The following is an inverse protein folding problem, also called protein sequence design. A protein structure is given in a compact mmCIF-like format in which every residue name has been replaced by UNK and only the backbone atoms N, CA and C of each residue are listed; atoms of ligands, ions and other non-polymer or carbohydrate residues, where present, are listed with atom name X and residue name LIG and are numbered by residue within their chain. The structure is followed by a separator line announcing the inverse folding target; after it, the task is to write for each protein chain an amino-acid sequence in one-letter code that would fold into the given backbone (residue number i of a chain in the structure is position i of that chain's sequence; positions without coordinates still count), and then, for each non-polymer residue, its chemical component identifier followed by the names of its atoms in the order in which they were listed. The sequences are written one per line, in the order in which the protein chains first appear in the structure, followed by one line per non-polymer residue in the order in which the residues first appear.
data_IF_562435444548
#
_entry.id   IF_562435444548
#
_cell.length_a   1.000
_cell.length_b   1.000
_cell.length_c   1.000
_cell.angle_alpha   90.00
_cell.angle_beta   90.00
_cell.angle_gamma   90.00
#
_symmetry.space_group_name_H-M   'P 1'
#
loop_
_entity.id
_entity.type
_entity.pdbx_description
1 polymer ?
#
# COMPACT_ATOMS: atom_id res chain seq x y z
N UNK A 1 -11.58 -5.87 -13.19
CA UNK A 1 -10.67 -5.31 -12.09
C UNK A 1 -10.03 -6.80 -11.78
N UNK A 2 -10.69 -7.99 -11.22
CA UNK A 2 -10.52 -8.90 -10.40
C UNK A 2 -9.37 -9.50 -11.35
N UNK A 3 -10.05 -10.11 -12.41
CA UNK A 3 -9.27 -10.54 -13.83
C UNK A 3 -8.12 -10.04 -14.05
N UNK A 4 -7.63 -9.14 -14.47
CA UNK A 4 -6.43 -8.07 -14.54
C UNK A 4 -5.76 -8.33 -13.11
N UNK A 5 -5.91 -8.44 -12.24
CA UNK A 5 -5.19 -8.91 -11.14
C UNK A 5 -5.07 -10.18 -10.83
N UNK A 6 -5.59 -11.16 -11.51
CA UNK A 6 -5.47 -12.34 -11.47
C UNK A 6 -4.29 -13.03 -11.62
N UNK A 7 -3.52 -14.33 -10.81
CA UNK A 7 -2.22 -14.35 -11.34
C UNK A 7 -2.34 -15.49 -12.20
N UNK A 8 -1.89 -15.78 -13.29
CA UNK A 8 -1.88 -16.34 -14.36
C UNK A 8 -1.44 -17.87 -14.27
N UNK A 9 -0.11 -17.44 -12.94
CA UNK A 9 0.05 -18.86 -12.89
C UNK A 9 0.42 -19.09 -11.17
N UNK A 10 -0.15 -20.68 -10.48
CA UNK A 10 0.26 -20.37 -9.11
C UNK A 10 2.28 -19.94 -9.03
N UNK A 11 2.49 -20.07 -7.74
CA UNK A 11 3.71 -19.45 -7.38
C UNK A 11 4.70 -21.00 -7.53
N UNK A 12 6.04 -20.87 -7.42
CA UNK A 12 6.86 -21.94 -7.94
C UNK A 12 7.67 -22.09 -6.74
N UNK A 13 8.53 -22.73 -6.61
CA UNK A 13 9.09 -23.03 -5.37
C UNK A 13 9.84 -22.14 -4.71
N UNK A 14 9.70 -22.75 -2.97
CA UNK A 14 10.42 -21.56 -2.26
C UNK A 14 11.44 -21.45 -1.51
N UNK A 15 12.17 -21.27 -1.09
CA UNK A 15 13.21 -21.63 0.14
C UNK A 15 13.00 -20.03 1.26
N UNK A 16 13.40 -20.95 2.70
CA UNK A 16 13.11 -20.20 3.55
C UNK A 16 14.54 -20.39 4.90
N UNK A 17 14.33 -19.39 5.04
CA UNK A 17 16.11 -19.66 5.89
C UNK A 17 15.75 -18.75 7.49
N UNK A 18 16.03 -19.19 8.99
CA UNK A 18 15.71 -18.58 10.15
C UNK A 18 16.55 -17.24 10.00
N UNK A 19 16.45 -16.12 10.16
CA UNK A 19 17.48 -15.06 10.23
C UNK A 19 17.44 -14.89 12.05
N UNK A 20 16.45 -15.26 12.60
CA UNK A 20 16.69 -15.35 13.82
C UNK A 20 15.46 -15.46 14.60
N UNK A 21 15.56 -16.24 16.24
CA UNK A 21 14.45 -16.77 16.93
C UNK A 21 14.79 -16.17 18.03
N UNK A 22 14.06 -15.56 19.06
CA UNK A 22 13.88 -14.93 20.44
C UNK A 22 12.44 -15.38 20.85
N UNK A 23 12.28 -15.45 22.16
CA UNK A 23 11.29 -16.16 23.06
C UNK A 23 9.25 -15.33 22.49
N UNK A 24 9.57 -14.80 22.31
CA UNK A 24 8.53 -13.49 21.35
C UNK A 24 7.92 -14.27 19.79
N UNK A 25 9.42 -14.47 19.26
CA UNK A 25 9.06 -14.98 17.58
C UNK A 25 9.93 -15.40 17.10
N UNK A 26 9.83 -16.06 16.00
CA UNK A 26 11.00 -16.81 14.65
C UNK A 26 10.77 -15.76 13.57
N UNK A 27 11.69 -15.34 13.18
CA UNK A 27 11.96 -14.53 12.10
C UNK A 27 12.63 -15.64 11.06
N UNK A 28 11.77 -15.00 9.72
CA UNK A 28 12.08 -15.94 8.73
C UNK A 28 12.28 -15.34 7.86
N UNK A 29 13.29 -15.20 6.64
CA UNK A 29 13.27 -15.09 5.15
C UNK A 29 12.91 -15.71 4.20
N UNK A 30 11.74 -15.75 3.63
CA UNK A 30 11.27 -16.26 2.64
C UNK A 30 11.19 -15.59 1.10
N UNK A 31 11.89 -17.43 0.23
CA UNK A 31 11.92 -16.54 -1.41
C UNK A 31 11.37 -17.34 -2.01
N UNK A 32 10.15 -17.00 -2.49
CA UNK A 32 9.09 -17.43 -3.61
C UNK A 32 9.41 -17.18 -5.21
N UNK A 33 9.79 -17.83 -5.82
CA UNK A 33 9.68 -18.39 -7.29
C UNK A 33 8.28 -17.76 -7.92
N UNK A 34 8.35 -16.93 -8.68
CA UNK A 34 7.05 -16.73 -9.57
C UNK A 34 6.87 -16.00 -11.19
N UNK A 35 6.12 -16.24 -11.65
CA UNK A 35 6.24 -15.17 -12.51
C UNK A 35 6.02 -13.94 -12.93
N UNK A 36 5.84 -13.34 -11.74
CA UNK A 36 5.68 -12.06 -11.67
C UNK A 36 6.94 -11.72 -10.75
N UNK A 37 7.68 -12.10 -11.02
CA UNK A 37 8.98 -11.75 -10.86
C UNK A 37 9.40 -12.57 -8.66
N UNK A 38 10.69 -12.77 -8.34
CA UNK A 38 10.51 -13.10 -7.37
C UNK A 38 9.79 -12.49 -6.09
N UNK A 39 8.77 -12.94 -4.92
CA UNK A 39 8.52 -12.20 -3.79
C UNK A 39 9.39 -12.79 -2.84
N UNK A 40 9.85 -12.16 -2.21
CA UNK A 40 10.72 -11.47 -0.79
C UNK A 40 9.98 -11.47 0.06
N UNK A 41 10.02 -12.54 1.36
CA UNK A 41 8.99 -12.00 2.14
C UNK A 41 10.05 -11.88 3.76
N UNK A 42 9.61 -10.96 4.69
CA UNK A 42 10.60 -11.03 5.92
C UNK A 42 8.99 -11.29 7.24
N UNK A 43 9.10 -12.60 7.20
CA UNK A 43 8.19 -13.10 8.03
C UNK A 43 8.01 -13.07 9.59
N UNK A 44 7.43 -12.79 10.27
CA UNK A 44 7.43 -12.52 11.77
C UNK A 44 6.44 -13.88 12.39
N UNK A 45 6.92 -14.77 12.45
CA UNK A 45 6.06 -15.93 13.44
C UNK A 45 6.11 -16.30 14.55
N UNK A 46 4.72 -16.19 15.27
CA UNK A 46 4.51 -16.56 16.81
C UNK A 46 5.13 -18.25 17.35
N UNK A 47 5.64 -18.15 18.56
CA UNK A 47 5.75 -19.59 18.92
C UNK A 47 4.78 -20.63 19.00
N UNK A 48 3.78 -19.87 18.88
CA UNK A 48 2.10 -20.21 19.07
C UNK A 48 1.21 -20.61 17.52
N UNK A 49 1.38 -21.37 17.16
CA UNK A 49 0.77 -21.38 15.83
C UNK A 49 -0.70 -20.12 15.93
N UNK A 50 -0.73 -19.64 15.07
CA UNK A 50 -2.04 -18.64 15.01
C UNK A 50 -2.49 -18.74 13.48
N UNK A 51 -3.79 -18.83 13.32
CA UNK A 51 -4.64 -19.18 12.02
C UNK A 51 -4.58 -17.25 11.03
N UNK A 52 -4.43 -15.93 11.85
CA UNK A 52 -4.16 -14.92 11.45
C UNK A 52 -2.85 -14.56 11.09
N UNK A 53 -2.93 -13.61 9.89
CA UNK A 53 -1.92 -13.01 9.49
C UNK A 53 -2.11 -11.53 8.95
N UNK A 54 -1.40 -10.68 9.59
CA UNK A 54 -0.99 -9.38 9.25
C UNK A 54 0.24 -9.15 7.89
N UNK A 55 -0.71 -8.73 6.97
CA UNK A 55 1.02 -8.37 5.72
C UNK A 55 0.84 -7.02 6.29
N UNK A 56 1.81 -6.41 6.14
CA UNK A 56 2.34 -5.06 6.50
C UNK A 56 3.20 -4.78 4.81
N UNK A 57 2.66 -3.95 4.80
CA UNK A 57 2.54 -2.98 3.03
C UNK A 57 3.96 -1.89 2.95
N UNK A 58 4.77 -2.28 2.80
CA UNK A 58 6.52 -1.41 2.52
C UNK A 58 5.83 0.27 2.21
N UNK A 59 6.30 1.26 3.35
CA UNK A 59 6.33 2.59 2.69
C UNK A 59 7.48 2.81 1.34
N UNK A 60 7.47 4.28 1.32
CA UNK A 60 8.42 4.49 -0.02
C UNK A 60 9.91 4.40 0.50
N UNK A 61 10.54 4.58 1.57
CA UNK A 61 11.75 4.75 1.90
C UNK A 61 12.58 3.02 1.57
N UNK A 62 11.95 2.22 1.35
CA UNK A 62 12.77 1.15 1.22
C UNK A 62 13.86 -0.05 1.85
N UNK A 63 13.85 0.58 2.91
CA UNK A 63 14.80 0.20 4.05
C UNK A 63 13.98 -1.24 5.01
N UNK A 64 13.03 -0.78 5.48
CA UNK A 64 12.18 -1.70 5.71
C UNK A 64 11.77 -1.99 7.46
N UNK A 65 12.82 -0.83 7.88
CA UNK A 65 12.89 -0.47 9.15
C UNK A 65 11.59 -0.08 10.00
N UNK A 66 10.40 0.94 9.30
CA UNK A 66 9.29 0.58 9.84
C UNK A 66 8.21 -0.29 9.89
N UNK A 67 8.29 -1.25 8.77
CA UNK A 67 7.67 -2.12 8.68
C UNK A 67 8.43 -3.28 9.03
N UNK A 68 9.51 -3.73 9.61
CA UNK A 68 9.94 -4.15 10.43
C UNK A 68 9.06 -4.17 11.90
N UNK A 69 9.88 -2.92 12.39
CA UNK A 69 8.79 -2.41 14.01
C UNK A 69 7.85 -3.09 13.92
N UNK A 70 6.74 -2.07 12.79
CA UNK A 70 5.40 -2.88 13.10
C UNK A 70 5.49 -4.52 13.05
N UNK A 71 5.65 -4.97 11.76
CA UNK A 71 5.48 -6.44 11.97
C UNK A 71 6.01 -7.13 13.09
N UNK A 72 7.13 -6.56 14.26
CA UNK A 72 7.41 -7.13 15.47
C UNK A 72 6.30 -6.71 16.19
N UNK A 73 5.50 -5.45 16.11
CA UNK A 73 5.12 -4.98 17.40
C UNK A 73 4.11 -5.97 17.22
N UNK A 74 3.15 -6.19 15.86
CA UNK A 74 1.71 -7.58 15.75
C UNK A 74 2.55 -8.51 16.21
N UNK A 75 3.40 -9.10 16.21
CA UNK A 75 3.88 -10.16 16.54
C UNK A 75 3.96 -10.45 18.18
N UNK A 76 4.48 -9.60 18.55
CA UNK A 76 4.38 -9.37 20.15
C UNK A 76 3.13 -9.06 20.75
N UNK A 77 2.23 -8.84 20.19
CA UNK A 77 0.99 -8.21 20.19
C UNK A 77 -0.22 -9.70 19.82
N UNK A 78 0.19 -10.81 19.54
CA UNK A 78 -0.61 -12.11 19.65
C UNK A 78 -0.62 -12.33 17.98
N UNK A 79 -0.44 -11.73 17.02
CA UNK A 79 -0.83 -11.88 15.48
C UNK A 79 0.36 -12.34 14.79
N UNK A 80 0.38 -13.69 14.05
CA UNK A 80 1.88 -13.45 12.94
C UNK A 80 1.63 -12.21 11.68
N UNK A 81 2.92 -11.68 11.56
CA UNK A 81 2.97 -10.57 10.55
C UNK A 81 4.04 -10.90 9.30
N UNK A 82 3.68 -10.66 8.26
CA UNK A 82 4.76 -10.76 7.02
C UNK A 82 4.46 -9.51 6.05
N UNK A 83 5.88 -8.66 6.44
CA UNK A 83 6.21 -7.88 4.84
C UNK A 83 6.24 -8.37 3.28
N UNK A 84 5.49 -8.42 2.24
CA UNK A 84 5.90 -8.77 1.42
C UNK A 84 6.76 -7.33 0.47
N UNK A 85 8.06 -7.74 0.44
CA UNK A 85 8.84 -6.76 0.17
C UNK A 85 8.65 -6.26 -1.75
N UNK A 86 8.17 -5.33 -2.12
CA UNK A 86 7.98 -4.32 -3.41
C UNK A 86 9.35 -4.58 -4.27
N UNK A 87 9.04 -4.37 -5.24
CA UNK A 87 9.99 -3.76 -6.48
C UNK A 87 9.96 -2.22 -6.09
N UNK A 88 11.54 -1.65 -6.51
CA UNK A 88 11.61 -0.17 -6.41
C UNK A 88 11.65 0.21 -7.76
N UNK A 89 11.20 -0.41 -8.98
CA UNK A 89 11.83 -0.38 -9.97
C UNK A 89 10.61 0.83 -10.28
N UNK A 90 9.83 1.23 -9.97
CA UNK A 90 8.91 2.45 -10.54
C UNK A 90 9.85 4.04 -10.22
N UNK A 91 10.74 3.99 -9.15
CA UNK A 91 11.26 5.04 -8.89
C UNK A 91 12.66 5.56 -9.95
N UNK A 92 13.08 4.32 -10.64
CA UNK A 92 13.62 4.44 -11.78
C UNK A 92 12.84 5.42 -12.68
N UNK A 93 13.29 6.94 -13.10
CA UNK A 93 12.58 7.20 -14.76
C UNK A 93 12.66 6.98 -15.96
N UNK A 94 13.79 5.97 -16.36
CA UNK A 94 13.83 4.90 -17.22
C UNK A 94 12.57 4.34 -17.45
N UNK A 95 11.68 3.60 -16.39
CA UNK A 95 10.46 2.67 -16.27
C UNK A 95 9.41 3.36 -16.31
N UNK A 96 9.21 4.72 -16.62
CA UNK A 96 7.92 5.47 -16.53
C UNK A 96 7.08 4.79 -17.51
N UNK A 97 7.03 3.88 -18.61
CA UNK A 97 6.31 3.54 -19.47
C UNK A 97 5.56 2.42 -19.05
N UNK A 98 6.24 2.15 -17.89
CA UNK A 98 6.07 0.63 -17.34
C UNK A 98 5.27 0.48 -15.95
N UNK A 99 5.19 1.92 -15.15
CA UNK A 99 4.85 1.80 -14.25
C UNK A 99 3.67 1.41 -13.45
N UNK A 100 2.83 1.15 -15.39
CA UNK A 100 0.98 0.45 -14.72
C UNK A 100 1.88 -1.25 -14.36
N UNK A 101 2.59 -1.78 -15.50
CA UNK A 101 2.83 -2.98 -15.51
C UNK A 101 3.48 -3.57 -13.91
N UNK A 102 4.31 -2.34 -13.30
CA UNK A 102 4.97 -2.13 -12.21
C UNK A 102 4.22 -2.88 -11.25
N UNK A 103 3.29 -1.32 -11.09
CA UNK A 103 2.55 -1.60 -9.68
C UNK A 103 1.09 -3.11 -9.91
N UNK A 104 0.75 -3.20 -11.48
CA UNK A 104 0.12 -4.45 -11.51
C UNK A 104 0.94 -5.78 -10.88
N UNK A 105 2.22 -6.05 -11.02
CA UNK A 105 2.88 -7.18 -10.65
C UNK A 105 3.28 -6.86 -9.10
N UNK A 106 3.37 -5.86 -8.24
CA UNK A 106 3.52 -5.95 -6.94
C UNK A 106 1.80 -6.53 -6.23
N UNK A 107 0.78 -6.22 -6.71
CA UNK A 107 -0.61 -6.50 -7.14
C UNK A 107 -0.44 -8.21 -6.86
N UNK A 108 -0.26 -8.84 -7.62
CA UNK A 108 -0.33 -10.02 -7.92
C UNK A 108 1.13 -10.66 -7.38
N UNK A 109 1.86 -10.43 -6.66
CA UNK A 109 3.03 -11.00 -5.74
C UNK A 109 2.27 -10.59 -4.46
N UNK A 110 1.33 -9.93 -4.31
CA UNK A 110 0.45 -9.98 -2.88
C UNK A 110 -0.07 -11.36 -2.63
N UNK A 111 -1.08 -11.18 -3.98
CA UNK A 111 -1.97 -12.48 -3.83
C UNK A 111 -1.10 -13.60 -3.93
N UNK A 112 -0.26 -13.56 -4.58
CA UNK A 112 0.50 -15.22 -4.96
C UNK A 112 1.04 -15.38 -3.42
N UNK A 113 1.52 -14.37 -2.34
CA UNK A 113 2.10 -14.51 -1.04
C UNK A 113 0.56 -14.71 -0.28
N UNK A 114 -0.42 -14.74 -0.49
CA UNK A 114 -1.62 -14.65 -0.03
C UNK A 114 -2.12 -16.22 -0.03
N UNK A 115 -1.76 -17.01 -0.98
CA UNK A 115 -2.09 -17.96 -1.93
C UNK A 115 -1.05 -19.49 -0.74
N UNK A 116 0.75 -18.60 -1.17
CA UNK A 116 1.71 -19.21 -0.24
C UNK A 116 1.01 -19.41 1.39
N UNK A 117 0.89 -18.63 1.87
CA UNK A 117 0.04 -18.37 3.19
C UNK A 117 -0.80 -19.35 3.83
N UNK A 118 -1.82 -19.61 2.65
CA UNK A 118 -2.81 -20.09 3.24
C UNK A 118 -2.55 -21.50 2.43
N UNK A 119 -1.33 -22.07 2.14
CA UNK A 119 -1.27 -23.56 1.65
C UNK A 119 -0.38 -23.55 2.89
N UNK A 120 0.59 -23.05 2.90
CA UNK A 120 1.99 -23.62 3.60
C UNK A 120 2.07 -23.34 5.03
N UNK A 121 1.61 -22.46 5.30
CA UNK A 121 1.01 -22.06 6.63
C UNK A 121 -0.38 -22.05 7.68
N UNK A 122 -1.08 -22.39 6.23
CA UNK A 122 -2.76 -22.76 6.78
C UNK A 122 -3.64 -21.65 7.42
N UNK A 123 -3.05 -20.46 6.96
CA UNK A 123 -3.76 -18.81 7.65
C UNK A 123 -4.66 -18.78 6.81
N UNK A 124 -6.41 -18.32 7.31
CA UNK A 124 -7.82 -18.35 6.60
C UNK A 124 -7.70 -16.80 7.45
N UNK A 125 -7.02 -16.46 8.15
CA UNK A 125 -7.59 -14.81 8.41
C UNK A 125 -6.61 -13.70 8.17
N UNK A 126 -6.88 -13.08 7.12
CA UNK A 126 -5.73 -11.82 6.71
C UNK A 126 -6.03 -10.44 7.17
N UNK A 127 -5.47 -10.18 7.49
CA UNK A 127 -5.73 -8.28 7.89
C UNK A 127 -4.20 -7.94 6.92
N UNK A 128 -4.28 -6.65 7.19
CA UNK A 128 -3.68 -5.72 6.22
C UNK A 128 -3.74 -4.48 6.86
N UNK A 129 -2.11 -4.23 6.93
CA UNK A 129 -1.22 -2.57 7.69
C UNK A 129 -0.45 -1.96 6.77
N UNK A 130 -0.72 -0.46 6.35
CA UNK A 130 0.20 0.33 5.33
C UNK A 130 -0.06 1.59 6.22
N UNK A 131 1.18 2.29 6.19
CA UNK A 131 1.52 3.89 6.06
C UNK A 131 1.86 3.80 4.97
N UNK A 132 1.29 5.73 4.84
CA UNK A 132 1.49 6.18 3.18
C UNK A 132 1.76 5.51 2.51
N UNK A 133 2.69 5.23 1.32
CA UNK A 133 1.85 4.35 0.36
C UNK A 133 1.87 3.16 0.69
N UNK A 134 2.23 2.75 1.55
CA UNK A 134 1.50 1.43 1.95
C UNK A 134 0.25 1.41 2.50
N UNK A 135 -0.44 2.17 2.59
CA UNK A 135 -1.87 2.46 2.86
C UNK A 135 -2.56 2.41 1.69
N UNK A 136 -1.87 3.11 0.64
CA UNK A 136 -2.16 3.26 -0.88
C UNK A 136 -2.18 1.78 -1.21
N UNK A 137 -1.55 1.20 -0.90
CA UNK A 137 -1.35 0.13 -1.50
C UNK A 137 -2.39 -1.17 -0.81
N UNK A 138 -2.60 -1.16 0.26
CA UNK A 138 -3.29 -1.33 1.00
C UNK A 138 -4.64 -1.19 0.25
N UNK A 139 -5.08 -0.36 -0.04
CA UNK A 139 -6.45 -0.09 -0.22
C UNK A 139 -6.59 -0.63 -1.77
N UNK A 140 -5.50 -0.99 -2.59
CA UNK A 140 -5.33 -1.22 -3.65
C UNK A 140 -5.43 -3.08 -3.57
N UNK A 141 -4.64 -3.19 -3.02
CA UNK A 141 -4.79 -4.84 -2.78
C UNK A 141 -5.55 -5.69 -2.40
N UNK A 142 -6.17 -4.97 -0.97
CA UNK A 142 -7.73 -5.36 -0.57
C UNK A 142 -9.02 -5.21 -0.87
N UNK A 143 -8.92 -3.98 -1.61
CA UNK A 143 -10.03 -4.30 -2.72
C UNK A 143 -10.29 -4.97 -3.70
N UNK A 144 -9.02 -5.63 -4.15
CA UNK A 144 -8.85 -6.89 -5.29
C UNK A 144 -9.30 -8.11 -4.68
N UNK A 145 -8.69 -8.50 -3.58
CA UNK A 145 -8.50 -9.62 -2.39
C UNK A 145 -9.37 -9.77 -1.78
N UNK A 146 -10.47 -10.47 -1.33
CA UNK A 146 -11.99 -10.57 -0.26
C UNK A 146 -10.82 -11.21 0.70
N UNK A 147 -9.74 -11.67 0.56
CA UNK A 147 -8.98 -12.39 1.76
C UNK A 147 -8.62 -11.81 2.85
N UNK A 148 -8.14 -10.42 2.42
CA UNK A 148 -7.47 -9.51 3.01
C UNK A 148 -8.76 -8.74 4.05
N UNK A 149 -9.67 -9.36 5.13
CA UNK A 149 -10.54 -9.17 5.58
C UNK A 149 -10.80 -7.28 6.49
N UNK A 150 -9.58 -7.17 7.07
CA UNK A 150 -9.48 -6.40 8.11
C UNK A 150 -8.03 -5.93 7.88
N UNK A 151 -8.10 -4.16 7.65
CA UNK A 151 -7.67 -3.05 6.70
C UNK A 151 -7.00 -2.01 7.82
N UNK A 152 -5.84 -1.74 8.20
CA UNK A 152 -5.77 -0.89 8.36
C UNK A 152 -4.92 0.15 7.79
N UNK A 153 -5.10 1.71 7.57
CA UNK A 153 -4.77 2.21 6.31
C UNK A 153 -4.50 3.75 7.11
N UNK A 154 -3.24 4.18 7.27
CA UNK A 154 -2.23 5.37 7.99
C UNK A 154 -1.83 6.25 6.81
N UNK A 155 -2.38 7.16 6.95
CA UNK A 155 -2.45 8.67 6.02
C UNK A 155 -2.02 7.91 4.61
N UNK A 156 -3.06 7.51 4.08
CA UNK A 156 -3.07 7.07 2.71
C UNK A 156 -3.99 7.88 1.89
N UNK A 157 -4.16 7.94 0.44
CA UNK A 157 -4.84 8.61 -0.20
C UNK A 157 -5.39 7.62 -1.61
N UNK A 158 -6.40 8.48 -2.34
CA UNK A 158 -6.75 7.87 -3.78
C UNK A 158 -6.37 9.09 -4.73
N UNK A 159 -6.44 8.75 -5.97
CA UNK A 159 -6.34 9.54 -7.00
C UNK A 159 -5.38 9.72 -7.00
N UNK A 160 -4.31 8.82 -7.78
CA UNK A 160 -2.40 8.92 -7.52
C UNK A 160 -2.10 10.20 -8.07
N UNK A 161 -2.91 10.35 -9.89
CA UNK A 161 -2.46 11.33 -11.07
C UNK A 161 -2.58 12.61 -10.18
N UNK A 162 -3.46 13.14 -9.17
CA UNK A 162 -3.84 14.24 -8.70
C UNK A 162 -3.07 14.30 -7.78
N UNK A 163 -3.27 13.40 -6.84
CA UNK A 163 -2.41 13.34 -5.44
C UNK A 163 -0.97 13.58 -5.92
N UNK A 164 -0.44 12.68 -6.78
CA UNK A 164 1.08 12.84 -6.91
C UNK A 164 1.66 14.44 -7.55
N UNK A 165 0.77 15.23 -8.16
CA UNK A 165 0.59 16.70 -8.54
C UNK A 165 0.33 17.73 -7.47
N UNK A 166 -0.26 17.68 -6.41
CA UNK A 166 -0.75 18.21 -5.31
C UNK A 166 0.65 17.88 -3.70
N UNK A 167 1.14 16.63 -3.97
CA UNK A 167 1.80 15.94 -3.01
C UNK A 167 3.28 17.49 -2.54
N UNK A 168 3.58 17.28 -1.74
CA UNK A 168 4.51 18.40 -1.21
C UNK A 168 5.56 17.19 -1.18
N UNK A 169 5.53 16.08 -1.71
CA UNK A 169 7.26 15.40 -1.77
C UNK A 169 7.77 15.47 -2.46
N UNK A 170 9.10 15.77 -1.93
CA UNK A 170 10.21 16.13 -2.94
C UNK A 170 10.77 14.99 -3.94
N UNK A 171 10.84 13.87 -3.51
CA UNK A 171 11.10 12.94 -4.38
C UNK A 171 10.58 12.68 -5.36
N UNK A 172 8.66 12.86 -5.45
CA UNK A 172 7.98 12.96 -6.28
C UNK A 172 8.19 13.89 -7.15
N UNK A 173 8.60 15.23 -6.72
CA UNK A 173 8.52 16.42 -7.61
C UNK A 173 10.19 16.27 -8.36
N UNK A 174 11.16 15.62 -8.57
CA UNK A 174 11.98 15.41 -8.46
C UNK A 174 11.90 14.31 -9.60
N UNK A 175 11.42 13.11 -9.64
CA UNK A 175 10.65 12.60 -9.81
C UNK A 175 10.28 12.90 -11.34
N UNK A 176 8.95 13.55 -11.67
CA UNK A 176 8.34 14.23 -12.36
C UNK A 176 9.28 15.31 -13.10
N UNK A 177 10.02 16.17 -12.42
CA UNK A 177 11.23 16.60 -13.43
C UNK A 177 12.02 15.64 -13.92
N UNK A 178 12.63 14.92 -13.75
CA UNK A 178 13.70 13.96 -13.87
C UNK A 178 12.74 13.23 -15.21
N UNK A 179 11.67 12.99 -15.83
CA UNK A 179 11.20 12.11 -16.73
C UNK A 179 10.49 13.06 -17.50
N UNK A 180 10.08 14.32 -16.62
CA UNK A 180 9.60 15.81 -17.85
C UNK A 180 10.84 15.62 -18.74
N UNK A 181 12.08 16.16 -18.25
CA UNK A 181 13.45 16.50 -18.70
C UNK A 181 13.71 15.51 -19.77
N UNK A 182 13.74 14.25 -19.26
CA UNK A 182 14.36 12.85 -20.36
C UNK A 182 13.37 12.71 -21.63
N UNK A 183 12.20 13.23 -21.30
CA UNK A 183 11.25 13.12 -22.53
C UNK A 183 10.62 14.25 -23.30
N UNK A 184 11.19 15.77 -22.87
CA UNK A 184 10.69 16.76 -23.32
C UNK A 184 9.38 16.96 -23.39
N UNK A 185 8.82 16.46 -21.97
CA UNK A 185 7.26 16.60 -21.68
C UNK A 185 7.17 18.34 -20.81
N UNK A 186 6.18 18.97 -20.91
CA UNK A 186 5.97 19.85 -20.27
C UNK A 186 4.99 19.14 -18.83
N UNK A 187 4.82 20.11 -17.80
CA UNK A 187 4.27 19.03 -16.65
C UNK A 187 3.06 18.90 -16.58
N UNK A 188 2.07 18.97 -17.87
CA UNK A 188 0.61 18.87 -17.97
C UNK A 188 1.15 17.47 -18.88
N UNK A 189 2.00 17.31 -20.03
CA UNK A 189 1.87 16.64 -20.92
C UNK A 189 2.70 15.42 -20.14
N UNK A 190 3.43 14.99 -18.94
CA UNK A 190 3.86 14.23 -17.74
C UNK A 190 2.32 13.83 -17.19
N UNK A 191 1.09 14.39 -16.34
CA UNK A 191 0.07 13.85 -16.05
C UNK A 191 -0.85 13.25 -17.10
N UNK A 192 -0.74 14.03 -18.34
CA UNK A 192 -1.44 13.25 -19.12
C UNK A 192 -1.16 11.68 -19.52
N UNK A 193 0.11 11.57 -19.60
CA UNK A 193 0.70 10.11 -20.07
C UNK A 193 0.70 9.76 -19.03
N UNK A 194 0.71 9.91 -17.30
CA UNK A 194 0.54 9.12 -16.19
C UNK A 194 -0.85 8.81 -16.21
N UNK A 195 -2.12 9.92 -16.71
CA UNK A 195 -3.61 9.07 -16.65
C UNK A 195 -3.32 8.27 -17.84
N UNK A 196 -2.72 8.60 -18.91
CA UNK A 196 -3.66 7.54 -20.07
C UNK A 196 -2.94 6.10 -19.57
N UNK A 197 -1.94 5.75 -18.67
CA UNK A 197 -1.33 4.63 -18.63
C UNK A 197 -1.77 4.33 -17.23
N UNK A 198 -1.78 4.89 -16.06
CA UNK A 198 -2.60 4.28 -14.43
C UNK A 198 -3.43 3.86 -14.31
N UNK A 199 -3.67 2.55 -14.41
CA UNK A 199 -4.85 1.81 -13.68
C UNK A 199 -4.88 1.25 -12.28
N UNK A 200 -3.89 0.76 -12.07
CA UNK A 200 -4.08 0.35 -10.27
C UNK A 200 -3.62 1.57 -9.42
N UNK A 201 -5.11 2.15 -9.07
CA UNK A 201 -5.11 3.29 -8.23
C UNK A 201 -6.10 2.89 -7.44
N UNK A 202 -6.45 3.37 -6.00
CA UNK A 202 -7.26 3.10 -4.81
C UNK A 202 -8.70 3.61 -5.25
N UNK A 203 -8.60 4.63 -6.06
CA UNK A 203 -10.34 5.07 -6.81
C UNK A 203 -10.77 4.35 -7.68
N UNK A 204 -9.99 3.15 -7.74
CA UNK A 204 -10.97 1.89 -8.84
C UNK A 204 -11.24 0.99 -7.65
N UNK A 205 -10.46 0.58 -6.54
CA UNK A 205 -10.03 -0.59 -5.85
C UNK A 205 -11.21 -0.33 -4.69
N UNK A 206 -10.72 0.97 -4.14
CA UNK A 206 -11.20 1.47 -2.44
C UNK A 206 -12.98 0.70 -2.38
N UNK A 207 -13.78 1.00 -3.55
CA UNK A 207 -15.43 1.28 -3.14
C UNK A 207 -15.58 -0.56 -2.39
N UNK A 208 -14.54 -1.37 -3.18
CA UNK A 208 -15.21 -2.56 -2.77
C UNK A 208 -14.11 -3.10 -1.61
N UNK A 209 -13.99 -1.93 -0.45
CA UNK A 209 -13.52 -2.11 0.63
C UNK A 209 -14.94 -2.56 1.52
N UNK A 210 -14.66 -3.42 2.93
CA UNK A 210 -16.25 -3.29 3.63
C UNK A 210 -15.55 -2.27 4.74
N UNK A 211 -15.98 -1.26 4.74
CA UNK A 211 -16.22 0.34 5.61
C UNK A 211 -15.95 -0.35 7.20
N UNK A 212 -16.85 -1.42 7.66
CA UNK A 212 -17.28 -2.17 9.11
C UNK A 212 -15.15 -2.74 9.31
N UNK A 213 -14.77 -2.89 8.17
CA UNK A 213 -13.81 -3.69 8.64
C UNK A 213 -12.91 -3.02 8.03
N UNK A 214 -12.19 -2.05 8.17
CA UNK A 214 -11.05 -1.33 7.67
C UNK A 214 -11.00 -0.12 8.68
N UNK A 215 -9.89 0.27 8.77
CA UNK A 215 -9.80 1.40 10.18
C UNK A 215 -9.01 2.59 9.55
N UNK A 216 -9.40 3.55 9.12
CA UNK A 216 -8.96 4.76 8.48
C UNK A 216 -7.80 5.98 9.55
N UNK A 217 -6.20 5.95 9.47
CA UNK A 217 -5.67 7.27 10.33
C UNK A 217 -5.11 8.17 9.48
N UNK A 218 -6.12 9.23 9.72
CA UNK A 218 -5.42 10.50 8.79
C UNK A 218 -4.64 11.73 9.53
N UNK A 219 -3.90 12.27 9.07
CA UNK A 219 -3.27 13.34 9.46
C UNK A 219 -3.66 14.45 9.03
N UNK A 220 -4.35 15.64 9.32
CA UNK A 220 -5.03 16.83 9.45
C UNK A 220 -4.33 17.69 8.79
N UNK A 221 -3.28 18.02 8.57
CA UNK A 221 -2.34 18.93 8.36
C UNK A 221 -1.46 18.30 7.34
N UNK A 222 -1.73 17.01 7.00
CA UNK A 222 -0.82 16.04 6.11
C UNK A 222 -0.59 17.03 4.37
N UNK A 223 0.56 17.12 3.97
CA UNK A 223 0.72 17.53 2.50
C UNK A 223 1.40 16.67 1.96
N UNK A 224 1.79 16.10 2.10
CA UNK A 224 2.85 14.65 1.52
C UNK A 224 1.79 13.77 0.58
N UNK A 225 0.79 13.44 1.57
CA UNK A 225 -0.56 12.42 1.15
C UNK A 225 -1.30 13.64 1.41
N UNK A 226 -1.76 14.69 0.58
CA UNK A 226 -2.73 15.84 1.15
C UNK A 226 -4.38 15.26 1.48
N UNK A 227 -4.40 15.91 2.72
CA UNK A 227 -5.71 15.35 3.57
C UNK A 227 -6.91 15.02 3.02
N UNK A 228 -7.27 15.81 1.96
CA UNK A 228 -8.19 15.85 1.36
C UNK A 228 -8.18 14.64 0.37
N UNK A 229 -7.43 14.02 -0.41
CA UNK A 229 -6.99 12.56 -0.67
C UNK A 229 -7.44 11.33 0.09
N UNK A 230 -6.97 11.70 1.50
CA UNK A 230 -7.48 10.81 2.11
C UNK A 230 -8.61 10.77 2.47
N UNK A 231 -9.28 11.81 2.13
CA UNK A 231 -10.85 11.88 3.14
C UNK A 231 -11.51 11.73 1.88
N UNK A 232 -11.18 12.28 0.32
CA UNK A 232 -11.65 10.92 -0.83
C UNK A 232 -11.47 9.63 -0.40
N UNK A 233 -10.65 8.95 -0.51
CA UNK A 233 -10.22 7.65 0.41
C UNK A 233 -11.44 7.04 0.90
N UNK A 234 -11.47 7.94 2.29
CA UNK A 234 -12.34 7.31 2.85
C UNK A 234 -13.91 7.61 2.92
N UNK A 235 -14.32 8.10 2.00
CA UNK A 235 -15.46 8.40 1.33
C UNK A 235 -15.79 7.64 -0.16
N UNK A 236 -14.80 6.81 -0.48
CA UNK A 236 -15.07 5.72 -1.53
C UNK A 236 -15.05 4.37 -0.62
N UNK A 237 -14.36 4.66 0.43
CA UNK A 237 -14.50 3.09 1.65
C UNK A 237 -16.06 3.26 1.67
N UNK A 238 -16.73 4.35 1.99
CA UNK A 238 -17.80 4.10 2.69
C UNK A 238 -17.99 4.65 4.07
N UNK A 239 -17.09 6.03 4.53
CA UNK A 239 -17.07 6.54 5.79
C UNK A 239 -16.53 5.36 7.06
N UNK A 240 -15.25 4.63 6.94
CA UNK A 240 -14.97 3.42 7.93
C UNK A 240 -14.71 3.92 9.09
N UNK A 241 -14.49 3.21 10.44
CA UNK A 241 -13.82 3.91 11.41
C UNK A 241 -12.69 4.54 11.30
N UNK A 242 -12.53 5.76 11.31
CA UNK A 242 -11.58 6.78 11.36
C UNK A 242 -11.23 7.79 12.61
N UNK A 243 -9.38 7.51 12.27
CA UNK A 243 -8.67 8.20 13.54
C UNK A 243 -8.40 9.60 12.96
N UNK A 244 -8.61 11.23 13.49
CA UNK A 244 -7.65 11.95 12.76
C UNK A 244 -6.60 12.35 13.53
N UNK A 245 -5.40 12.89 13.11
CA UNK A 245 -4.24 13.10 13.69
C UNK A 245 -3.85 14.87 13.89
N UNK A 246 -3.65 15.40 14.46
CA UNK A 246 -3.53 16.61 14.35
C UNK A 246 -2.41 16.85 13.62
N UNK A 247 -1.51 16.74 12.91
CA UNK A 247 -0.43 16.19 12.66
C UNK A 247 -0.28 16.21 11.40
N UNK A 248 1.41 16.76 10.46
CA UNK A 248 1.51 16.36 9.27
C UNK A 248 2.39 15.44 9.26
N UNK A 249 2.38 14.69 7.61
CA UNK A 249 2.80 13.23 7.50
C UNK A 249 4.29 12.90 8.30
N UNK A 250 5.10 13.92 8.25
CA UNK A 250 6.33 13.36 9.06
C UNK A 250 5.94 13.06 11.07
N UNK A 251 5.32 14.29 11.68
CA UNK A 251 4.59 14.52 12.81
C UNK A 251 3.59 13.20 12.97
N UNK A 252 3.29 12.53 11.93
CA UNK A 252 2.39 11.39 12.56
C UNK A 252 3.16 10.31 13.12
N UNK A 253 3.88 10.55 12.41
CA UNK A 253 5.17 8.96 12.62
C UNK A 253 5.60 9.02 13.85
N UNK A 254 5.69 10.41 14.56
CA UNK A 254 6.15 10.59 16.06
C UNK A 254 4.85 10.02 16.89
N UNK A 255 3.64 9.59 16.43
CA UNK A 255 2.73 8.70 16.99
C UNK A 255 3.19 7.15 16.79
N UNK A 256 3.88 6.56 16.14
CA UNK A 256 4.34 5.32 16.26
C UNK A 256 5.75 5.85 17.05
N UNK A 257 6.18 4.23 17.40
CA UNK A 257 7.45 4.37 17.92
C UNK A 257 8.37 3.98 17.77
N UNK A 258 8.75 4.18 15.97
CA UNK A 258 9.34 3.79 15.20
C UNK A 258 10.59 5.69 15.19
N UNK A 259 10.11 6.63 15.37
CA UNK A 259 10.76 7.68 16.21
C UNK A 259 12.01 7.55 17.18
N UNK A 260 11.88 6.33 17.85
CA UNK A 260 13.16 6.00 19.18
C UNK A 260 13.80 4.88 18.27
N UNK A 261 13.87 4.40 17.26
CA UNK A 261 14.89 3.61 16.54
C UNK A 261 15.71 4.68 15.35
N UNK A 262 15.25 5.67 15.31
CA UNK A 262 16.28 6.67 14.71
C UNK A 262 17.71 6.84 15.46
N UNK A 263 18.94 6.59 14.81
CA UNK A 263 20.32 6.94 15.68
C UNK A 263 19.90 7.82 16.67
N UNK A 264 20.50 7.80 17.62
CA UNK A 264 20.10 8.81 18.92
C UNK A 264 20.74 10.17 18.25
N UNK A 265 20.31 11.62 18.28
CA UNK A 265 20.65 12.43 18.36
C UNK A 265 20.63 12.91 19.75
N UNK A 266 21.81 13.58 19.99
CA UNK A 266 22.31 13.50 21.31
C UNK A 266 21.23 14.50 22.70
N UNK A 267 19.88 14.22 21.96
CA UNK A 267 19.00 14.79 22.39
C UNK A 267 17.65 13.78 22.46
N UNK A 268 17.62 12.86 23.50
CA UNK A 268 16.37 12.72 23.98
C UNK A 268 15.19 13.38 24.08
N UNK A 269 14.95 13.51 22.82
CA UNK A 269 13.07 14.29 22.91
C UNK A 269 12.19 13.41 22.51
N UNK A 270 11.96 12.51 23.46
CA UNK A 270 10.72 11.88 23.26
C UNK A 270 9.81 12.54 23.09
N UNK A 271 9.18 12.71 22.32
CA UNK A 271 7.95 13.60 22.76
C UNK A 271 6.77 12.91 22.79
N UNK A 272 6.75 11.17 22.10
CA UNK A 272 5.59 10.10 22.65
C UNK A 272 6.08 9.01 23.09
N UNK A 273 6.05 8.86 23.91
CA UNK A 273 6.54 7.46 24.54
C UNK A 273 5.53 6.23 23.97
N UNK A 274 4.37 6.65 23.48
CA UNK A 274 3.04 5.85 23.65
C UNK A 274 2.73 5.87 21.73
N UNK A 275 3.20 4.45 21.10
CA UNK A 275 3.01 3.94 19.89
C UNK A 275 1.65 3.51 19.55
N UNK A 276 0.89 4.78 19.31
CA UNK A 276 -0.40 5.01 19.07
C UNK A 276 -0.78 4.67 17.85
N UNK A 277 -0.31 4.92 17.30
CA UNK A 277 -0.74 4.10 15.83
C UNK A 277 -0.60 2.36 15.88
N UNK A 278 0.17 1.91 16.81
CA UNK A 278 0.40 0.66 16.69
C UNK A 278 -0.54 0.30 17.52
N UNK A 279 -1.38 1.01 18.48
CA UNK A 279 -2.02 0.28 19.59
C UNK A 279 -3.15 0.10 18.82
N UNK A 280 -3.89 1.52 17.80
CA UNK A 280 -4.89 1.66 17.26
C UNK A 280 -4.78 0.37 16.36
N UNK A 281 -4.33 -0.02 15.84
CA UNK A 281 -4.03 -1.40 14.75
C UNK A 281 -4.38 -2.36 15.49
N UNK A 282 -3.96 -2.48 16.87
CA UNK A 282 -3.81 -3.87 17.42
C UNK A 282 -5.38 -4.42 18.21
N UNK A 283 -5.81 -2.74 18.67
CA UNK A 283 -7.21 -2.71 19.07
C UNK A 283 -8.06 -3.20 17.85
N UNK A 284 -7.84 -2.65 16.66
CA UNK A 284 -8.88 -3.50 15.88
C UNK A 284 -8.59 -4.53 15.35
N UNK A 285 -7.19 -4.65 15.51
CA UNK A 285 -7.34 -6.38 14.72
C UNK A 285 -7.18 -7.22 16.09
N UNK A 286 -7.95 -7.01 17.12
CA UNK A 286 -8.19 -7.98 18.57
C UNK A 286 -9.51 -8.09 18.43
N UNK A 287 -10.48 -6.97 18.38
CA UNK A 287 -11.65 -6.77 17.99
C UNK A 287 -12.34 -7.99 16.85
N UNK A 288 -11.27 -7.37 15.52
CA UNK A 288 -11.97 -8.33 14.31
C UNK A 288 -11.77 -9.50 14.21
N UNK A 289 -10.58 -10.25 14.65
CA UNK A 289 -9.86 -11.74 15.27
C UNK A 289 -10.72 -11.98 16.48
N UNK A 290 -11.60 -11.20 17.16
CA UNK A 290 -12.17 -12.46 18.29
C UNK A 290 -11.37 -12.53 19.12
N UNK A 291 -10.37 -11.61 19.45
CA UNK A 291 -9.32 -11.34 20.44
C UNK A 291 -9.16 -11.02 21.57
N UNK A 292 -10.75 -9.96 21.73
CA UNK A 292 -10.80 -9.31 22.72
C UNK A 292 -10.79 -7.73 23.04
N UNK A 293 -10.12 -7.32 23.65
CA UNK A 293 -10.35 -5.44 24.04
C UNK A 293 -8.39 -5.36 24.36
N UNK A 294 -8.37 -3.98 23.73
CA UNK A 294 -6.96 -3.44 24.16
C UNK A 294 -7.68 -1.95 25.06
N UNK A 295 -7.27 -2.55 26.44
CA UNK A 295 -7.93 -1.78 27.48
C UNK A 295 -6.71 -0.45 27.66
N UNK A 296 -4.87 -0.57 27.16
CA UNK A 296 -3.77 0.14 27.24
C UNK A 296 -4.90 1.27 26.32
N UNK A 297 -5.24 1.32 25.14
CA UNK A 297 -5.70 2.39 24.41
C UNK A 297 -7.23 3.17 25.00
N UNK A 298 -7.95 2.85 25.95
CA UNK A 298 -8.90 3.22 26.57
C UNK A 298 -8.98 4.87 27.05
N UNK A 299 -7.73 5.24 27.79
CA UNK A 299 -7.72 6.46 28.16
C UNK A 299 -7.22 7.48 27.13
N UNK A 300 -6.65 6.97 25.78
CA UNK A 300 -6.23 7.81 24.64
C UNK A 300 -7.60 8.28 23.59
N UNK A 301 -8.30 6.94 23.78
CA UNK A 301 -9.83 7.01 22.94
C UNK A 301 -10.63 8.36 23.51
N UNK A 302 -10.68 8.41 24.94
CA UNK A 302 -11.24 9.03 25.52
C UNK A 302 -10.78 10.74 25.37
N UNK A 303 -9.69 11.02 24.57
CA UNK A 303 -8.76 12.25 24.38
C UNK A 303 -8.98 12.51 22.64
N UNK A 304 -8.89 11.70 22.25
CA UNK A 304 -9.03 11.28 20.70
C UNK A 304 -10.67 11.58 20.40
N UNK A 305 -11.48 11.26 21.16
CA UNK A 305 -13.31 11.04 20.67
C UNK A 305 -13.82 12.59 20.53
N UNK A 306 -13.59 13.48 21.30
CA UNK A 306 -14.10 14.98 20.82
C UNK A 306 -12.82 15.59 19.76
N UNK A 307 -11.53 15.26 19.41
CA UNK A 307 -10.86 16.08 18.44
C UNK A 307 -11.26 15.02 17.00
N UNK A 308 -11.63 13.96 17.00
CA UNK A 308 -12.22 13.28 15.64
C UNK A 308 -13.21 14.07 15.28
N UNK A 309 -14.31 14.12 16.44
CA UNK A 309 -15.60 15.24 16.52
C UNK A 309 -15.07 16.66 15.59
N UNK A 310 -14.38 16.93 16.14
CA UNK A 310 -13.94 18.35 15.25
C UNK A 310 -13.32 18.22 14.39
N UNK A 311 -13.01 16.93 13.80
CA UNK A 311 -12.02 17.04 12.56
C UNK A 311 -12.98 16.12 11.70
N UNK A 312 -14.12 15.63 12.18
CA UNK A 312 -15.22 15.17 11.16
C UNK A 312 -15.58 16.28 10.61
N UNK A 313 -16.36 17.24 11.34
CA UNK A 313 -17.07 18.68 11.74
C UNK A 313 -16.49 19.35 10.15
N UNK A 314 -15.27 19.32 9.94
CA UNK A 314 -14.23 20.45 9.25
C UNK A 314 -14.00 19.43 8.38
N UNK A 315 -14.06 18.24 8.36
CA UNK A 315 -14.24 17.48 6.62
C UNK A 315 -15.41 17.52 6.04
N UNK A 316 -16.88 17.47 6.86
CA UNK A 316 -17.47 17.47 6.27
C UNK A 316 -18.31 18.89 5.69
N UNK A 317 -17.90 20.12 6.48
CA UNK A 317 -17.84 21.47 6.09
C UNK A 317 -16.73 21.36 4.74
N UNK A 318 -15.92 21.07 4.86
CA UNK A 318 -14.85 21.19 3.23
C UNK A 318 -15.57 20.27 2.13
N UNK A 319 -16.22 19.36 2.45
CA UNK A 319 -16.76 18.69 1.45
C UNK A 319 -18.07 19.19 0.57
N UNK A 320 -18.89 19.83 1.81
CA UNK A 320 -20.53 20.98 1.72
C UNK A 320 -19.40 22.32 0.39
N UNK A 321 -18.16 22.76 0.85
CA UNK A 321 -17.39 23.81 0.14
C UNK A 321 -16.92 23.35 -1.22
N UNK A 322 -16.32 22.26 -1.38
CA UNK A 322 -15.95 21.88 -2.56
C UNK A 322 -17.17 21.35 -3.54
N UNK A 323 -18.52 21.03 -3.24
CA UNK A 323 -19.63 20.77 -3.62
C UNK A 323 -20.00 21.74 -4.38
N UNK A 324 -20.15 23.26 -3.82
CA UNK A 324 -20.72 24.59 -3.76
C UNK A 324 -19.64 25.19 -4.69
N UNK A 325 -18.59 24.96 -4.76
CA UNK A 325 -17.86 25.09 -5.59
C UNK A 325 -17.66 24.68 -7.26
N UNK A 326 -18.79 23.49 -7.71
CA UNK A 326 -19.24 22.65 -8.71
C UNK A 326 -18.29 21.70 -8.71
N UNK A 327 -17.93 21.24 -7.44
CA UNK A 327 -17.41 19.89 -7.51
C UNK A 327 -18.14 18.82 -7.90
N UNK A 328 -18.39 17.90 -8.07
CA UNK A 328 -19.24 16.48 -8.99
C UNK A 328 -19.31 16.23 -7.18
N UNK A 329 -20.92 15.41 -7.24
CA UNK A 329 -21.33 15.10 -5.90
C UNK A 329 -20.52 13.79 -5.78
N UNK A 330 -20.43 13.43 -4.58
CA UNK A 330 -19.49 11.67 -4.33
C UNK A 330 -20.60 10.96 -4.83
N UNK A 331 -21.29 10.67 -4.85
CA UNK A 331 -22.50 9.99 -5.52
C UNK A 331 -22.18 9.93 -6.89
N UNK A 332 -21.90 11.13 -7.64
CA UNK A 332 -21.94 11.31 -9.09
C UNK A 332 -20.26 10.63 -9.67
N UNK A 333 -19.90 10.68 -8.48
CA UNK A 333 -18.29 10.13 -8.92
C UNK A 333 -18.32 9.03 -9.04
N UNK A 334 -18.88 8.38 -7.81
CA UNK A 334 -19.08 7.01 -7.45
C UNK A 334 -19.96 6.09 -8.80
N UNK A 335 -20.54 7.01 -9.12
CA UNK A 335 -21.89 6.37 -9.89
C UNK A 335 -20.87 6.34 -11.73
N UNK A 336 -20.05 7.33 -11.50
CA UNK A 336 -19.20 7.30 -13.11
C UNK A 336 -18.09 6.50 -12.81
N UNK A 337 -17.50 6.26 -11.57
CA UNK A 337 -16.06 5.22 -10.99
C UNK A 337 -16.66 3.08 -11.69
N UNK A 338 -18.30 3.89 -11.05
CA UNK A 338 -18.96 2.19 -11.18
C UNK A 338 -18.94 1.70 -12.58
N UNK A 339 -19.91 3.29 -13.61
CA UNK A 339 -19.94 2.75 -15.18
C UNK A 339 -18.52 2.36 -15.54
N UNK A 340 -17.22 2.98 -15.48
CA UNK A 340 -15.82 3.14 -15.40
C UNK A 340 -15.20 1.11 -15.02
N UNK A 341 -15.62 0.93 -14.52
CA UNK A 341 -15.05 -0.17 -13.94
C UNK A 341 -16.18 -1.26 -14.73
N UNK A 342 -17.47 -1.30 -15.01
CA UNK A 342 -18.65 -2.24 -15.43
C UNK A 342 -17.73 -2.14 -17.05
N UNK A 343 -17.21 -1.18 -17.42
CA UNK A 343 -16.92 -1.22 -18.81
C UNK A 343 -15.80 -1.70 -18.76
N UNK A 344 -14.65 -2.00 -18.00
CA UNK A 344 -13.32 -2.28 -18.34
C UNK A 344 -13.71 -4.38 -17.63
N UNK A 345 -15.07 -4.64 -17.05
CA UNK A 345 -15.09 -6.00 -16.96
C UNK A 345 -16.11 -6.44 -18.07
N UNK A 346 -16.62 -5.81 -18.75
CA UNK A 346 -17.19 -6.02 -19.99
C UNK A 346 -16.53 -6.86 -21.17
N UNK A 347 -17.06 -8.64 -20.79
CA UNK A 347 -15.85 -9.56 -21.73
C UNK A 347 -16.27 -8.92 -23.46
N UNK A 348 -15.11 -8.50 -24.19
CA UNK A 348 -15.19 -8.53 -25.33
C UNK A 348 -14.91 -7.11 -25.99
N UNK A 349 -15.36 -5.79 -25.09
CA UNK A 349 -14.86 -4.61 -25.38
C UNK A 349 -13.09 -4.49 -25.14
N UNK A 350 -12.01 -4.71 -26.49
CA UNK A 350 -11.16 -4.65 -26.27
C UNK A 350 -11.31 -3.20 -27.01
N UNK A 351 -10.69 -2.06 -26.94
CA UNK A 351 -10.77 -0.70 -27.20
C UNK A 351 -9.63 -0.84 -28.61
N UNK A 352 -10.61 -1.12 -29.63
CA UNK A 352 -9.59 -1.27 -30.94
C UNK A 352 -9.10 -0.11 -31.29
N UNK A 353 -8.49 0.82 -30.83
CA UNK A 353 -7.86 1.61 -30.95
C UNK A 353 -6.77 2.09 -30.03
N UNK A 354 -5.65 1.22 -29.61
CA UNK A 354 -4.63 1.36 -28.74
C UNK A 354 -3.68 0.26 -29.54
N UNK A 355 -3.51 0.02 -31.30
CA UNK A 355 -2.53 -0.65 -31.77
C UNK A 355 -1.15 -0.10 -30.70
N UNK A 356 -0.80 -0.29 -29.88
CA UNK A 356 0.71 -0.92 -29.58
C UNK A 356 1.38 -1.81 -30.59
N UNK A 357 2.41 -0.75 -31.15
CA UNK A 357 2.78 -2.21 -32.18
C UNK A 357 4.01 -3.36 -31.32
N UNK A 358 2.99 -4.33 -31.85
CA UNK A 358 3.90 -5.63 -31.52
C UNK A 358 5.16 -5.61 -31.52
N UNK A 359 6.52 -6.14 -30.96
CA UNK A 359 7.71 -5.82 -31.01
C UNK A 359 7.67 -7.25 -32.40
N UNK A 360 8.23 -6.38 -33.49
CA UNK A 360 8.89 -7.17 -34.77
C UNK A 360 9.58 -8.48 -34.18
N UNK A 361 9.16 -9.60 -34.88
CA UNK A 361 10.27 -10.44 -34.48
C UNK A 361 10.60 -10.64 -35.93
N UNK A 362 12.00 -10.13 -35.83
CA UNK A 362 13.11 -9.67 -36.73
C UNK A 362 14.43 -9.11 -36.27
N UNK A 363 15.48 -9.76 -35.45
CA UNK A 363 16.81 -9.06 -35.50
C UNK A 363 17.73 -10.37 -34.89
N UNK A 364 18.77 -10.98 -36.29
CA UNK A 364 19.07 -12.26 -36.33
C UNK A 364 20.07 -11.96 -35.02
N UNK A 365 19.94 -13.29 -34.81
CA UNK A 365 21.47 -14.19 -33.56
C UNK A 365 22.69 -14.42 -34.60
N UNK A 366 23.01 -13.02 -34.37
CA UNK A 366 24.39 -13.36 -35.44
C UNK A 366 25.12 -14.37 -33.91
N UNK A 367 25.50 -15.59 -34.54
CA UNK A 367 26.12 -16.22 -33.52
C UNK A 367 27.93 -16.18 -33.34
N UNK A 368 28.49 -15.20 -32.61
CA UNK A 368 30.07 -15.43 -32.81
C UNK A 368 30.65 -16.80 -32.07
N UNK A 369 30.79 -17.47 -32.80
CA UNK A 369 31.77 -18.34 -32.49
C UNK A 369 33.17 -17.93 -32.33
N UNK A 370 33.20 -18.28 -31.14
CA UNK A 370 34.71 -17.93 -30.19
C UNK A 370 35.72 -19.44 -30.10
N UNK A 371 36.37 -19.48 -31.42
CA UNK A 371 37.58 -20.58 -31.92
C UNK A 371 38.74 -20.46 -30.78
N UNK A 372 38.88 -21.33 -29.70
CA UNK A 372 40.10 -21.32 -28.61
C UNK A 372 41.06 -22.33 -29.34
N UNK A 373 41.52 -21.22 -29.54
CA UNK A 373 43.34 -22.56 -29.80
C UNK A 373 43.85 -22.37 -28.43
N UNK A 374 44.43 -23.67 -29.06
CA UNK A 374 45.38 -23.89 -27.86
C UNK A 374 46.80 -23.82 -27.28
N UNK A 375 47.53 -23.45 -26.19
CA UNK A 375 48.85 -22.63 -25.79
C UNK A 375 49.41 -23.90 -25.46
N UNK A 376 50.42 -24.08 -26.31
CA UNK A 376 51.96 -25.10 -25.82
C UNK A 376 52.38 -24.31 -24.68
#
# INVERSE_FOLDING_TARGET
MEEYYRPEKPYGSFREEIEKTTDDYTLKHITIDSYAGPIVIDYFQQPKRTNSLVLVFPVLGGKNFIEKHIARYMVESGFDAAIVNRSNEFKDPTKFEHLEEIFRLNVIRDRLALDFFSAEYGKTQFGSFGISRGAINVAITAGIDPRLQYNVMAMGGTDLVHLFRDSSQTRIENYITTVSEARGYSKQEFFDALRKQLRTDPKYTAQYLDSRKTLLILGVFDRTVPFSYGLKLRNQIGRPETVFLFADHYVSLAYTQTISLLPPSKEKTGVFPFPYIEQEAVSFYKRSFDEGWNWKLLPFKIVQAPLNLVAEGLADIGSVFEWMRGGESSEKTERKLREQHDHWNTPGIVDGEHDVPAPSPKGDVVAMRLDAEPAK
#
